data_IF_973851645279
#
_entry.id   IF_973851645279
#
_cell.length_a   1.000
_cell.length_b   1.000
_cell.length_c   1.000
_cell.angle_alpha   90.00
_cell.angle_beta   90.00
_cell.angle_gamma   90.00
#
_symmetry.space_group_name_H-M   'P 1'
#
loop_
_entity.id
_entity.type
_entity.pdbx_description
1 polymer ?
#
# COMPACT_ATOMS: atom_id res chain seq x y z
N UNK A 1 27.32 11.96 -11.25
CA UNK A 1 27.81 10.57 -12.48
C UNK A 1 26.36 9.99 -13.29
N UNK A 2 26.33 9.18 -14.18
CA UNK A 2 25.69 8.96 -14.63
C UNK A 2 24.54 7.53 -13.48
N UNK A 3 24.00 7.00 -13.76
CA UNK A 3 23.02 5.62 -13.43
C UNK A 3 24.48 4.56 -13.72
N UNK A 4 24.59 3.80 -12.91
CA UNK A 4 25.42 2.59 -13.71
C UNK A 4 24.25 1.90 -14.23
N UNK A 5 25.09 1.43 -15.47
CA UNK A 5 24.28 0.54 -16.72
C UNK A 5 23.66 -1.25 -16.10
N UNK A 6 24.19 -1.58 -15.07
CA UNK A 6 24.16 -2.88 -14.63
C UNK A 6 23.15 -2.92 -13.43
N UNK A 7 22.14 -1.39 -13.04
CA UNK A 7 21.36 -1.15 -12.20
C UNK A 7 20.31 -1.44 -13.38
N UNK A 8 18.84 -1.12 -12.62
CA UNK A 8 17.62 -0.47 -12.98
C UNK A 8 17.65 0.50 -13.04
N UNK A 9 16.78 1.65 -14.25
CA UNK A 9 17.41 2.73 -14.27
C UNK A 9 16.17 3.00 -14.80
N UNK A 10 15.62 4.46 -14.16
CA UNK A 10 14.30 5.07 -14.34
C UNK A 10 12.89 3.92 -13.92
N UNK A 11 11.79 4.01 -13.91
CA UNK A 11 10.78 3.34 -13.43
C UNK A 11 10.88 1.48 -14.39
N UNK A 12 10.30 0.63 -14.09
CA UNK A 12 10.32 -0.90 -14.70
C UNK A 12 8.53 -0.68 -15.27
N UNK A 13 8.42 -1.13 -16.33
CA UNK A 13 7.49 -1.75 -17.23
C UNK A 13 7.85 -3.08 -17.45
N UNK A 14 7.10 -4.09 -16.47
CA UNK A 14 7.00 -5.27 -16.85
C UNK A 14 6.25 -6.23 -18.06
N UNK A 15 7.16 -6.74 -18.47
CA UNK A 15 6.89 -7.25 -19.87
C UNK A 15 6.80 -8.90 -19.85
N UNK A 16 5.28 -10.18 -20.58
CA UNK A 16 4.94 -11.11 -19.78
C UNK A 16 3.91 -10.93 -18.52
N UNK A 17 3.01 -12.05 -19.08
CA UNK A 17 2.20 -12.60 -17.46
C UNK A 17 3.41 -13.23 -16.73
N UNK A 18 3.51 -12.74 -15.48
CA UNK A 18 4.30 -13.47 -14.03
C UNK A 18 3.55 -14.79 -13.80
N UNK A 19 3.99 -15.87 -14.03
CA UNK A 19 4.05 -16.95 -13.57
C UNK A 19 4.26 -17.40 -11.79
N UNK A 20 3.40 -18.00 -11.16
CA UNK A 20 3.62 -18.17 -9.62
C UNK A 20 4.85 -18.80 -9.41
N UNK A 21 5.93 -20.04 -10.46
CA UNK A 21 7.16 -20.21 -10.26
C UNK A 21 8.23 -19.13 -10.12
N UNK A 22 7.56 -17.64 -11.23
CA UNK A 22 8.50 -16.66 -11.29
C UNK A 22 8.81 -15.86 -9.87
N UNK A 23 7.22 -15.86 -9.03
CA UNK A 23 6.88 -15.35 -7.53
C UNK A 23 7.74 -16.25 -6.55
N UNK A 24 7.92 -17.52 -6.70
CA UNK A 24 8.27 -18.51 -5.59
C UNK A 24 10.02 -18.01 -5.19
N UNK A 25 10.43 -17.99 -7.01
CA UNK A 25 11.86 -18.05 -6.96
C UNK A 25 13.05 -16.50 -6.73
N UNK A 26 11.42 -15.60 -5.83
CA UNK A 26 12.18 -14.26 -5.62
C UNK A 26 11.42 -13.69 -3.94
N UNK A 27 9.84 -14.46 -4.04
CA UNK A 27 9.66 -14.41 -2.18
C UNK A 27 10.81 -13.97 -1.50
N UNK A 28 10.86 -13.00 -0.85
CA UNK A 28 11.70 -11.98 0.48
C UNK A 28 10.61 -12.47 1.72
N UNK A 29 11.29 -13.37 2.31
CA UNK A 29 10.79 -14.05 3.45
C UNK A 29 10.38 -12.13 4.86
N UNK A 30 10.32 -11.01 4.67
CA UNK A 30 10.93 -9.54 5.48
C UNK A 30 10.80 -8.37 4.67
N UNK A 31 9.50 -7.93 4.64
CA UNK A 31 9.72 -6.64 4.11
C UNK A 31 10.48 -5.64 4.87
N UNK A 32 11.78 -5.02 4.07
CA UNK A 32 12.61 -4.12 4.39
C UNK A 32 12.65 -2.62 5.28
N UNK A 33 10.76 -2.62 5.01
CA UNK A 33 10.41 -1.57 5.66
C UNK A 33 9.26 -1.43 6.44
N UNK A 34 8.94 -0.79 7.44
CA UNK A 34 8.27 -0.44 8.69
C UNK A 34 7.67 1.19 8.31
N UNK A 35 6.39 1.27 8.38
CA UNK A 35 5.22 2.56 7.88
C UNK A 35 4.81 2.90 9.07
N UNK A 36 4.68 4.61 9.37
CA UNK A 36 3.69 5.20 10.35
C UNK A 36 2.86 5.69 9.51
N UNK A 37 1.57 5.91 9.57
CA UNK A 37 0.71 6.81 9.08
C UNK A 37 -0.48 7.40 10.14
N UNK A 38 -0.25 9.06 9.65
CA UNK A 38 -0.65 9.99 10.85
C UNK A 38 -2.01 9.57 11.23
N UNK A 39 -3.04 9.76 12.30
CA UNK A 39 -4.53 9.27 12.91
C UNK A 39 -5.19 11.11 11.87
N UNK A 40 -6.30 10.63 11.07
CA UNK A 40 -6.65 11.94 10.81
C UNK A 40 -8.13 12.45 11.44
N UNK A 41 -8.32 13.91 11.53
CA UNK A 41 -9.56 14.01 12.20
C UNK A 41 -10.65 14.55 10.99
N UNK A 42 -10.46 14.91 9.92
CA UNK A 42 -10.85 15.51 8.62
C UNK A 42 -10.43 14.38 7.12
N UNK A 43 -11.56 14.57 6.61
CA UNK A 43 -11.31 13.56 5.27
C UNK A 43 -10.16 14.27 4.12
N UNK A 44 -9.26 13.58 3.62
CA UNK A 44 -8.61 13.87 2.55
C UNK A 44 -9.31 15.09 1.72
N UNK A 45 -8.10 16.20 1.17
CA UNK A 45 -8.95 16.59 -0.19
C UNK A 45 -8.13 16.63 -1.45
N UNK A 46 -8.43 16.32 -2.44
CA UNK A 46 -7.60 16.70 -3.87
C UNK A 46 -7.86 17.96 -4.44
N UNK A 47 -6.39 18.57 -4.65
CA UNK A 47 -5.88 19.84 -4.94
C UNK A 47 -5.18 20.06 -6.09
N UNK A 48 -5.13 20.87 -7.36
CA UNK A 48 -4.78 20.75 -8.37
C UNK A 48 -4.81 19.37 -9.43
N UNK A 49 -6.00 18.74 -9.25
CA UNK A 49 -6.82 17.79 -9.63
C UNK A 49 -6.28 16.79 -9.44
N UNK A 50 -4.80 16.39 -9.14
CA UNK A 50 -4.16 15.00 -8.91
C UNK A 50 -3.11 14.95 -7.65
N UNK A 51 -3.35 15.89 -6.74
CA UNK A 51 -3.05 15.92 -5.61
C UNK A 51 -3.92 15.76 -4.29
N UNK A 52 -3.09 14.85 -3.36
CA UNK A 52 -3.71 14.66 -2.13
C UNK A 52 -3.30 14.87 -0.72
N UNK A 53 -4.17 16.27 0.27
CA UNK A 53 -3.43 16.94 1.39
C UNK A 53 -3.73 15.69 2.28
N UNK A 54 -2.47 15.10 2.13
CA UNK A 54 -2.94 14.46 3.62
C UNK A 54 -1.14 13.43 3.64
N UNK A 55 -0.04 14.35 3.75
CA UNK A 55 1.72 14.16 3.54
C UNK A 55 1.70 14.38 5.17
N UNK A 56 1.09 15.21 6.11
CA UNK A 56 1.42 15.40 7.67
C UNK A 56 1.65 14.52 8.30
N UNK A 57 2.68 14.17 8.87
CA UNK A 57 2.97 13.49 10.09
C UNK A 57 3.39 11.72 9.55
N UNK A 58 3.08 11.22 8.60
CA UNK A 58 2.93 9.97 8.12
C UNK A 58 4.80 9.65 7.27
N UNK A 59 5.14 8.75 7.73
CA UNK A 59 6.68 8.55 7.62
C UNK A 59 6.98 6.94 7.07
N UNK A 60 7.86 6.35 6.37
CA UNK A 60 8.74 5.12 6.37
C UNK A 60 10.02 5.25 7.22
N UNK A 61 10.67 3.62 7.26
CA UNK A 61 12.00 3.31 7.78
C UNK A 61 12.32 2.38 6.99
N UNK A 62 13.57 2.61 6.28
CA UNK A 62 14.38 1.47 5.41
C UNK A 62 15.43 1.60 6.00
N UNK A 63 15.74 0.29 6.68
CA UNK A 63 17.47 -0.06 7.33
C UNK A 63 17.84 0.75 8.04
N UNK A 64 17.33 1.14 8.70
CA UNK A 64 16.91 2.29 9.87
C UNK A 64 16.92 3.81 9.90
N UNK A 65 16.82 4.19 8.02
CA UNK A 65 17.22 5.77 7.70
C UNK A 65 15.53 5.77 7.83
N UNK A 66 15.25 6.76 8.50
CA UNK A 66 13.72 7.78 8.26
C UNK A 66 13.49 8.67 7.04
N UNK A 67 12.46 8.47 6.49
CA UNK A 67 12.12 8.94 5.52
C UNK A 67 10.34 9.60 5.78
N UNK A 68 10.22 10.78 5.35
CA UNK A 68 8.90 11.24 5.62
C UNK A 68 7.69 11.22 4.18
N UNK A 69 6.84 11.28 4.24
CA UNK A 69 5.62 11.53 3.36
C UNK A 69 5.61 12.99 2.79
N UNK A 70 6.22 13.34 1.84
CA UNK A 70 6.58 14.59 1.05
C UNK A 70 5.57 15.40 -0.01
N UNK A 71 4.56 13.91 -0.84
CA UNK A 71 3.60 13.99 -1.73
C UNK A 71 2.57 12.81 -1.86
N UNK A 72 1.97 12.90 -2.24
CA UNK A 72 0.76 12.15 -2.79
C UNK A 72 0.16 12.07 -4.46
N UNK A 73 0.13 11.52 -5.31
CA UNK A 73 -0.59 11.60 -6.57
C UNK A 73 -1.21 10.81 -7.08
N UNK A 74 -2.73 11.08 -7.72
CA UNK A 74 -3.27 9.89 -8.56
C UNK A 74 -2.84 10.53 -10.24
N UNK A 75 -1.94 9.51 -10.64
CA UNK A 75 -1.47 9.19 -11.79
C UNK A 75 -1.73 8.04 -12.98
N UNK A 76 -1.50 8.71 -13.73
CA UNK A 76 -1.40 7.48 -14.95
C UNK A 76 -0.67 6.23 -14.56
N UNK A 77 -1.16 4.62 -15.11
CA UNK A 77 -0.47 3.69 -14.20
C UNK A 77 1.22 3.88 -15.43
N UNK A 78 2.34 3.86 -14.10
CA UNK A 78 3.41 3.75 -14.67
C UNK A 78 4.14 2.28 -15.01
N UNK A 79 3.53 1.74 -13.77
CA UNK A 79 3.79 0.08 -13.97
C UNK A 79 2.66 -0.44 -14.46
N UNK A 80 2.85 -1.13 -15.42
CA UNK A 80 2.10 -2.03 -16.42
C UNK A 80 2.71 -2.98 -16.68
N UNK A 81 1.68 -3.77 -17.25
CA UNK A 81 2.55 -5.74 -17.34
C UNK A 81 2.55 -6.84 -16.27
N UNK A 82 2.21 -6.26 -15.07
CA UNK A 82 2.71 -7.25 -14.24
C UNK A 82 1.33 -8.27 -13.79
N UNK A 83 0.67 -8.72 -14.55
CA UNK A 83 -0.29 -9.57 -14.49
C UNK A 83 0.05 -10.86 -13.68
N UNK A 84 -0.52 -10.96 -12.45
CA UNK A 84 -0.31 -11.98 -11.53
C UNK A 84 -0.83 -12.85 -12.27
N UNK A 85 -0.75 -14.27 -11.46
CA UNK A 85 -1.75 -15.81 -11.62
C UNK A 85 -2.73 -15.19 -11.37
N UNK A 86 -4.11 -15.47 -11.94
CA UNK A 86 -5.23 -15.60 -11.92
C UNK A 86 -5.97 -14.08 -11.68
N UNK A 87 -5.54 -12.98 -12.00
CA UNK A 87 -5.48 -11.56 -12.37
C UNK A 87 -6.02 -11.63 -14.04
N UNK A 88 -6.78 -10.33 -14.28
CA UNK A 88 -6.93 -9.96 -15.73
C UNK A 88 -6.97 -8.09 -16.19
N UNK A 89 -7.28 -7.64 -14.78
CA UNK A 89 -7.48 -6.49 -15.16
C UNK A 89 -6.10 -5.88 -15.46
N UNK A 90 -6.58 -4.33 -16.12
CA UNK A 90 -5.62 -3.51 -16.26
C UNK A 90 -5.82 -2.08 -15.29
N UNK A 91 -5.28 -1.90 -14.69
CA UNK A 91 -5.04 -0.48 -14.05
C UNK A 91 -6.12 0.81 -14.91
N UNK A 92 -6.65 1.58 -14.26
CA UNK A 92 -6.94 2.91 -15.29
C UNK A 92 -6.20 4.28 -14.39
N UNK A 93 -5.89 3.87 -13.07
CA UNK A 93 -4.99 5.27 -12.83
C UNK A 93 -3.65 4.64 -11.51
N UNK A 94 -3.07 5.28 -10.80
CA UNK A 94 -2.36 4.64 -9.98
C UNK A 94 -1.96 5.91 -9.19
N UNK A 95 -2.19 5.13 -7.43
CA UNK A 95 -1.77 6.17 -6.32
C UNK A 95 -0.02 5.74 -5.55
N UNK A 96 0.46 7.30 -6.01
CA UNK A 96 1.53 6.96 -5.33
C UNK A 96 1.92 8.00 -4.24
N UNK A 97 2.29 7.42 -2.90
CA UNK A 97 2.53 8.01 -2.26
C UNK A 97 4.43 8.16 -2.24
N UNK A 98 5.12 9.56 -2.06
CA UNK A 98 6.32 9.60 -2.25
C UNK A 98 7.52 10.47 -1.25
N UNK A 99 8.35 9.18 -0.17
CA UNK A 99 8.58 9.32 0.80
C UNK A 99 9.86 10.09 0.56
N UNK A 100 10.06 11.43 0.89
CA UNK A 100 11.98 11.60 0.80
C UNK A 100 12.58 11.40 1.86
N UNK A 101 13.75 11.50 1.76
CA UNK A 101 14.97 11.58 2.61
C UNK A 101 14.89 12.48 3.56
N UNK A 102 15.32 12.68 5.09
CA UNK A 102 15.67 13.86 6.17
C UNK A 102 16.92 14.57 5.20
N UNK A 103 17.63 13.86 4.43
CA UNK A 103 19.42 14.21 4.56
C UNK A 103 19.26 13.69 3.26
N UNK A 104 19.68 14.38 2.03
CA UNK A 104 20.37 14.15 0.41
C UNK A 104 21.27 12.65 0.59
N UNK A 105 20.76 12.11 -0.40
CA UNK A 105 21.57 10.90 -0.22
C UNK A 105 22.84 10.99 -1.15
N UNK A 106 24.09 11.09 0.03
CA UNK A 106 25.30 11.08 -0.56
C UNK A 106 25.95 10.03 -2.14
N UNK A 107 25.32 8.89 -1.67
CA UNK A 107 25.29 7.64 -2.57
C UNK A 107 24.38 6.70 -3.25
N UNK A 108 24.42 6.09 -4.24
CA UNK A 108 23.13 5.13 -4.64
C UNK A 108 22.71 4.38 -4.31
N UNK A 109 23.76 3.96 -2.71
CA UNK A 109 23.35 2.73 -1.79
C UNK A 109 22.35 2.97 -0.72
N UNK A 110 22.24 4.55 -0.52
CA UNK A 110 21.30 5.51 0.34
C UNK A 110 19.90 5.50 -0.89
N UNK A 111 18.86 6.01 -0.63
CA UNK A 111 17.50 6.16 -1.40
C UNK A 111 17.35 7.45 -0.98
N UNK A 112 17.48 8.37 -2.22
CA UNK A 112 16.83 9.64 -2.26
C UNK A 112 15.53 9.99 -1.81
N UNK A 113 14.55 8.66 -2.57
CA UNK A 113 13.22 8.37 -1.67
C UNK A 113 12.82 7.21 -1.89
N UNK A 114 11.59 7.05 -1.57
CA UNK A 114 10.71 5.62 -1.37
C UNK A 114 9.70 5.88 -2.00
N UNK A 115 9.11 5.04 -3.15
CA UNK A 115 7.86 5.30 -3.83
C UNK A 115 7.07 4.27 -3.47
N UNK A 116 5.47 4.33 -2.76
CA UNK A 116 5.08 3.52 -2.98
C UNK A 116 3.78 3.49 -3.67
N UNK A 117 3.36 2.56 -4.80
CA UNK A 117 3.08 2.72 -6.01
C UNK A 117 1.54 1.66 -5.93
N UNK A 118 0.12 1.89 -5.69
CA UNK A 118 -0.90 1.94 -5.76
C UNK A 118 -1.91 1.35 -6.92
N UNK A 119 -1.87 0.31 -7.44
CA UNK A 119 -3.00 0.47 -8.97
C UNK A 119 -4.43 0.62 -8.45
N UNK A 120 -5.57 1.44 -9.09
CA UNK A 120 -6.21 1.92 -9.13
C UNK A 120 -7.40 1.10 -10.25
N UNK A 121 -8.05 -0.28 -10.15
CA UNK A 121 -9.04 -0.68 -11.12
C UNK A 121 -10.73 -0.31 -10.87
N UNK A 122 -11.03 -0.10 -11.95
CA UNK A 122 -12.46 0.48 -12.00
C UNK A 122 -13.72 -0.54 -12.21
N UNK A 123 -13.11 -2.00 -12.05
CA UNK A 123 -13.66 -3.21 -12.31
C UNK A 123 -13.57 -4.07 -11.20
N UNK A 124 -14.46 -5.07 -10.61
CA UNK A 124 -14.14 -5.94 -9.46
C UNK A 124 -15.41 -5.38 -8.34
N UNK A 125 -15.30 -6.68 -7.29
CA UNK A 125 -15.50 -6.12 -6.10
C UNK A 125 -14.67 -5.32 -5.54
N UNK A 126 -15.51 -4.22 -4.91
CA UNK A 126 -14.83 -3.07 -3.67
C UNK A 126 -14.06 -3.54 -2.67
N UNK A 127 -12.74 -2.92 -2.55
CA UNK A 127 -11.56 -3.52 -1.70
C UNK A 127 -10.80 -2.26 -1.84
N UNK A 128 -10.23 -2.10 -0.76
CA UNK A 128 -8.99 -1.05 0.10
C UNK A 128 -9.49 0.59 -0.74
N UNK A 129 -10.84 0.65 -1.05
CA UNK A 129 -11.10 1.94 -1.75
C UNK A 129 -12.16 2.93 -1.15
N UNK A 130 -12.13 2.01 0.54
CA UNK A 130 -12.37 3.10 1.82
C UNK A 130 -11.66 4.08 1.91
N UNK A 131 -10.58 4.72 1.43
CA UNK A 131 -9.50 5.54 1.51
C UNK A 131 -10.39 6.38 0.57
N UNK A 132 -10.30 5.96 -0.63
CA UNK A 132 -10.27 7.08 -1.95
C UNK A 132 -11.72 7.26 -2.13
N UNK A 133 -12.57 6.41 -1.78
CA UNK A 133 -14.25 7.17 -1.15
C UNK A 133 -14.33 8.29 -0.67
N UNK A 134 -13.27 8.65 0.36
CA UNK A 134 -13.81 9.92 0.96
C UNK A 134 -13.36 10.81 0.31
N UNK A 135 -12.25 11.19 -0.80
CA UNK A 135 -12.09 11.66 -2.34
C UNK A 135 -13.42 12.26 -2.88
N UNK A 136 -14.34 11.39 -2.72
CA UNK A 136 -15.57 11.00 -4.01
C UNK A 136 -16.58 12.47 -3.09
N UNK A 137 -17.11 13.48 -3.52
CA UNK A 137 -17.90 14.41 -3.21
C UNK A 137 -19.46 13.19 -3.29
N UNK A 138 -19.97 12.55 -2.08
CA UNK A 138 -21.08 11.68 -2.78
C UNK A 138 -22.50 13.22 -2.13
N UNK A 139 -21.96 14.31 -2.47
CA UNK A 139 -23.09 15.42 -2.51
C UNK A 139 -23.29 15.90 -3.86
N UNK A 140 -22.69 15.57 -4.74
CA UNK A 140 -22.38 16.11 -6.34
C UNK A 140 -23.00 15.19 -7.02
N UNK A 141 -24.17 15.47 -7.64
CA UNK A 141 -24.96 14.56 -8.37
C UNK A 141 -24.35 14.06 -10.22
N UNK A 142 -24.42 13.24 -10.26
CA UNK A 142 -23.11 13.19 -11.69
C UNK A 142 -23.88 13.85 -12.80
N UNK A 143 -25.38 13.73 -13.06
CA UNK A 143 -26.09 14.57 -14.02
C UNK A 143 -27.15 15.85 -13.63
N UNK A 144 -27.27 16.62 -14.32
CA UNK A 144 -28.33 17.83 -14.31
C UNK A 144 -29.67 17.73 -14.05
N UNK A 145 -30.20 17.75 -13.05
CA UNK A 145 -31.56 17.38 -12.38
C UNK A 145 -32.17 18.48 -12.08
N UNK A 146 -33.61 18.65 -12.12
CA UNK A 146 -34.17 19.57 -11.38
C UNK A 146 -34.95 19.03 -10.00
N UNK A 147 -35.01 20.15 -8.94
CA UNK A 147 -35.62 19.51 -8.10
C UNK A 147 -37.09 20.36 -7.63
N UNK A 148 -38.31 20.02 -7.48
CA UNK A 148 -39.63 20.53 -7.70
C UNK A 148 -39.74 19.92 -6.06
N UNK A 149 -39.73 20.88 -5.20
CA UNK A 149 -40.56 20.50 -3.89
C UNK A 149 -42.25 20.60 -4.03
N UNK A 150 -42.57 20.00 -3.03
CA UNK A 150 -43.99 19.73 -2.91
C UNK A 150 -44.56 19.34 -4.38
N UNK A 151 -44.15 18.38 -5.23
CA UNK A 151 -44.08 17.10 -5.89
C UNK A 151 -44.29 16.12 -6.15
N UNK A 152 -45.24 15.29 -5.99
CA UNK A 152 -45.28 13.49 -6.01
C UNK A 152 -45.53 12.81 -7.53
N UNK A 153 -44.93 12.03 -7.54
CA UNK A 153 -44.86 11.10 -8.67
C UNK A 153 -45.46 9.91 -8.16
N UNK A 154 -45.46 9.47 -7.14
CA UNK A 154 -45.62 8.69 -6.65
C UNK A 154 -47.00 8.05 -6.30
N UNK A 155 -48.05 9.08 -7.06
CA UNK A 155 -49.48 8.74 -7.23
C UNK A 155 -49.80 8.60 -8.84
N UNK A 156 -49.22 8.74 -9.33
CA UNK A 156 -49.88 8.20 -10.67
C UNK A 156 -49.61 7.01 -10.95
N UNK A 157 -50.62 6.44 -11.11
CA UNK A 157 -51.47 5.07 -10.95
C UNK A 157 -50.54 4.29 -12.68
N UNK A 158 -50.40 4.91 -13.82
CA UNK A 158 -49.98 4.61 -14.72
C UNK A 158 -48.44 4.41 -14.67
N UNK A 159 -47.89 4.99 -14.08
CA UNK A 159 -46.13 4.99 -14.13
C UNK A 159 -45.88 4.62 -12.97
N UNK A 160 -45.29 2.87 -12.36
CA UNK A 160 -44.64 2.52 -11.64
C UNK A 160 -43.19 3.04 -11.45
N UNK A 161 -42.84 3.29 -10.02
CA UNK A 161 -41.24 3.08 -9.96
C UNK A 161 -40.69 1.72 -9.76
N UNK A 162 -39.76 1.96 -10.74
CA UNK A 162 -38.92 0.89 -11.11
C UNK A 162 -38.43 0.18 -10.17
N UNK A 163 -37.47 0.96 -8.99
CA UNK A 163 -36.52 0.88 -7.84
C UNK A 163 -37.02 1.75 -7.30
N UNK A 164 -36.66 1.46 -5.94
CA UNK A 164 -36.94 2.17 -4.66
C UNK A 164 -36.17 1.93 -3.74
N UNK A 165 -35.57 2.36 -2.85
CA UNK A 165 -34.23 2.64 -2.07
C UNK A 165 -34.91 3.27 -0.66
N UNK A 166 -34.63 2.85 0.54
CA UNK A 166 -35.18 2.89 1.79
C UNK A 166 -34.46 3.41 2.56
N UNK A 167 -34.74 4.63 3.83
CA UNK A 167 -33.57 5.28 4.46
C UNK A 167 -32.41 6.01 3.91
N UNK A 168 -32.84 6.60 2.79
CA UNK A 168 -32.21 7.29 1.94
C UNK A 168 -31.94 8.95 2.20
N UNK A 169 -31.49 9.81 1.69
CA UNK A 169 -31.16 10.95 1.53
C UNK A 169 -31.86 11.43 0.50
N UNK A 170 -32.09 12.94 0.64
CA UNK A 170 -32.46 13.78 -0.92
C UNK A 170 -31.24 13.44 -2.02
N UNK A 171 -30.21 13.82 -1.55
CA UNK A 171 -28.73 13.34 -2.10
C UNK A 171 -28.46 12.07 -2.68
N UNK A 172 -28.65 10.93 -1.99
CA UNK A 172 -28.60 9.89 -2.25
C UNK A 172 -29.72 9.23 -2.67
N UNK A 173 -30.93 9.80 -3.03
CA UNK A 173 -31.91 9.68 -4.16
C UNK A 173 -31.46 10.15 -5.54
N UNK A 174 -31.13 11.49 -5.41
CA UNK A 174 -30.56 11.86 -6.52
C UNK A 174 -29.29 11.48 -7.68
N UNK A 175 -28.62 11.10 -6.47
CA UNK A 175 -26.91 10.30 -7.02
C UNK A 175 -27.72 8.93 -7.33
N UNK A 176 -28.07 7.92 -6.84
CA UNK A 176 -28.73 6.60 -7.04
C UNK A 176 -29.45 6.55 -8.83
N UNK A 177 -30.04 7.82 -8.75
CA UNK A 177 -31.24 8.32 -10.22
C UNK A 177 -30.18 8.58 -11.45
N UNK A 178 -29.10 9.61 -10.98
CA UNK A 178 -28.10 10.04 -11.60
C UNK A 178 -27.28 8.74 -12.24
N UNK A 179 -26.83 7.58 -11.37
CA UNK A 179 -26.29 6.48 -11.53
C UNK A 179 -26.52 5.53 -12.40
N UNK A 180 -27.87 5.61 -12.48
CA UNK A 180 -28.96 4.40 -13.43
C UNK A 180 -28.87 5.35 -14.63
N UNK A 181 -28.24 4.75 -15.65
CA UNK A 181 -28.62 5.14 -17.30
C UNK A 181 -29.99 5.00 -17.63
N UNK A 182 -30.73 4.48 -17.17
CA UNK A 182 -32.13 4.21 -17.53
C UNK A 182 -33.33 5.15 -17.02
N UNK A 183 -32.97 6.12 -15.96
CA UNK A 183 -33.65 6.57 -14.47
C UNK A 183 -33.40 7.82 -15.58
N UNK A 184 -35.22 8.74 -15.92
CA UNK A 184 -35.36 9.84 -16.48
C UNK A 184 -35.82 10.35 -14.97
N UNK A 185 -36.17 10.13 -13.96
CA UNK A 185 -37.37 11.01 -13.07
C UNK A 185 -37.00 9.97 -11.36
N UNK A 186 -37.18 10.78 -10.74
CA UNK A 186 -37.02 10.31 -8.92
C UNK A 186 -38.23 11.50 -8.47
N UNK A 187 -38.46 10.34 -7.36
CA UNK A 187 -39.40 11.14 -6.46
C UNK A 187 -38.65 10.93 -4.91
N UNK A 188 -38.16 11.65 -4.10
CA UNK A 188 -37.75 11.54 -2.56
C UNK A 188 -38.99 12.03 -2.06
N UNK A 189 -39.71 10.76 -0.51
CA UNK A 189 -40.26 11.28 0.30
C UNK A 189 -40.32 10.15 1.05
N UNK A 190 -40.45 10.45 2.77
CA UNK A 190 -40.23 9.90 4.22
C UNK A 190 -38.99 9.29 4.20
N UNK A 191 -37.78 9.74 3.49
CA UNK A 191 -36.80 9.26 3.84
C UNK A 191 -36.58 7.79 2.44
N UNK A 192 -37.41 7.85 1.53
CA UNK A 192 -37.22 6.71 0.75
C UNK A 192 -37.59 7.07 -0.87
N UNK A 193 -36.76 6.64 -1.61
CA UNK A 193 -36.34 7.24 -2.75
C UNK A 193 -36.86 6.33 -3.59
N UNK A 194 -37.57 7.02 -4.77
CA UNK A 194 -38.14 6.53 -5.93
C UNK A 194 -37.74 6.32 -7.09
N UNK A 195 -37.16 5.29 -8.23
CA UNK A 195 -36.66 5.99 -9.25
C UNK A 195 -37.33 5.52 -10.36
N UNK A 196 -37.26 6.33 -11.38
CA UNK A 196 -38.93 6.12 -12.95
C UNK A 196 -37.59 5.89 -14.01
N UNK A 197 -37.95 5.30 -15.38
CA UNK A 197 -37.56 4.90 -16.49
C UNK A 197 -38.53 5.24 -17.26
N UNK A 198 -39.28 6.26 -17.31
CA UNK A 198 -40.49 7.14 -17.99
C UNK A 198 -41.05 8.36 -17.01
N UNK A 199 -41.16 9.37 -17.72
CA UNK A 199 -41.36 10.52 -16.83
C UNK A 199 -43.15 10.74 -16.30
N UNK A 200 -43.01 10.52 -15.08
CA UNK A 200 -44.87 10.07 -14.48
C UNK A 200 -45.45 11.79 -14.26
N UNK A 201 -46.57 11.68 -14.53
CA UNK A 201 -47.54 12.88 -14.05
C UNK A 201 -47.34 13.01 -12.74
N UNK A 202 -46.87 14.24 -12.40
CA UNK A 202 -46.35 15.08 -11.29
C UNK A 202 -47.58 15.52 -10.37
N UNK A 203 -48.06 15.38 -9.24
CA UNK A 203 -49.10 15.75 -8.57
C UNK A 203 -48.23 16.85 -7.77
N UNK A 204 -49.48 18.10 -7.33
CA UNK A 204 -49.42 18.79 -6.25
C UNK A 204 -49.65 18.51 -5.14
N UNK A 205 -48.56 18.61 -4.14
CA UNK A 205 -48.82 18.43 -3.00
C UNK A 205 -48.74 19.65 -1.91
N UNK A 206 -49.16 19.92 -0.56
CA UNK A 206 -49.05 20.62 0.43
C UNK A 206 -47.43 20.16 1.11
N UNK A 207 -46.99 19.30 1.07
CA UNK A 207 -45.58 18.80 1.85
C UNK A 207 -44.60 19.51 1.02
N UNK A 208 -43.83 19.93 1.40
CA UNK A 208 -42.56 20.94 0.41
C UNK A 208 -41.88 19.71 0.83
N UNK A 209 -41.64 18.94 1.73
CA UNK A 209 -40.33 17.88 1.91
C UNK A 209 -40.71 16.66 1.03
N UNK A 210 -41.76 16.96 0.18
CA UNK A 210 -41.88 15.85 -1.00
C UNK A 210 -41.26 16.54 -2.21
N UNK A 211 -40.09 16.06 -3.10
CA UNK A 211 -39.48 16.72 -3.77
C UNK A 211 -39.12 15.73 -4.73
N UNK A 212 -40.16 16.17 -6.10
CA UNK A 212 -39.48 15.22 -7.36
C UNK A 212 -38.85 16.27 -8.41
N UNK A 213 -38.45 14.96 -9.62
CA UNK A 213 -37.57 15.64 -10.44
C UNK A 213 -37.63 15.34 -11.57
N UNK A 214 -36.44 15.80 -12.60
CA UNK A 214 -36.59 14.63 -14.04
C UNK A 214 -35.04 14.94 -13.86
N UNK A 215 -34.17 13.95 -14.82
CA UNK A 215 -32.84 14.35 -15.05
C UNK A 215 -32.59 14.11 -16.18
N UNK A 216 -31.17 14.54 -16.88
CA UNK A 216 -30.93 14.94 -17.93
C UNK A 216 -29.26 14.35 -17.96
N UNK A 217 -29.37 12.78 -18.31
CA UNK A 217 -27.87 12.66 -18.61
C UNK A 217 -26.92 12.98 -19.76
N UNK A 218 -27.25 14.26 -20.58
CA UNK A 218 -26.70 14.18 -21.80
C UNK A 218 -26.14 15.41 -21.58
N UNK A 219 -26.13 16.33 -20.34
CA UNK A 219 -25.07 17.37 -20.12
C UNK A 219 -24.64 16.87 -18.49
N UNK A 220 -23.09 17.46 -18.40
CA UNK A 220 -22.50 17.34 -17.50
C UNK A 220 -23.17 18.39 -15.97
N UNK A 221 -23.06 18.24 -14.68
CA UNK A 221 -23.27 19.37 -13.70
C UNK A 221 -22.49 20.33 -13.55
N UNK A 222 -23.71 21.57 -12.96
CA UNK A 222 -22.88 22.84 -12.89
C UNK A 222 -22.50 22.52 -11.00
N UNK A 223 -21.20 22.64 -10.40
CA UNK A 223 -21.38 23.14 -9.07
C UNK A 223 -21.50 23.88 -8.36
N UNK A 224 -22.00 23.74 -7.76
CA UNK A 224 -22.82 24.39 -6.41
C UNK A 224 -22.60 24.05 -4.90
N UNK A 225 -21.41 24.46 -4.40
CA UNK A 225 -20.82 24.44 -2.77
C UNK A 225 -22.31 24.72 -1.48
N UNK A 226 -22.28 23.73 -0.89
CA UNK A 226 -23.08 23.80 0.68
C UNK A 226 -22.62 22.68 1.84
N UNK A 227 -21.48 23.17 2.21
CA UNK A 227 -21.38 21.75 3.29
C UNK A 227 -22.31 21.55 4.66
N UNK A 228 -22.28 20.37 4.98
CA UNK A 228 -22.57 19.90 6.14
C UNK A 228 -22.94 18.59 6.52
N UNK A 229 -22.25 17.93 7.65
CA UNK A 229 -22.38 16.73 7.84
C UNK A 229 -21.55 16.84 9.38
N UNK A 230 -22.47 16.33 10.34
CA UNK A 230 -22.39 15.92 11.69
C UNK A 230 -22.27 14.37 11.83
N UNK A 231 -21.12 13.73 12.05
CA UNK A 231 -21.18 12.35 12.66
C UNK A 231 -19.96 11.74 13.17
N UNK A 232 -20.08 10.96 14.46
CA UNK A 232 -18.70 10.73 15.27
C UNK A 232 -18.10 9.54 14.40
N UNK A 233 -17.36 9.56 13.14
CA UNK A 233 -16.76 8.36 12.89
C UNK A 233 -15.07 8.67 12.41
N UNK A 234 -13.68 8.09 12.76
CA UNK A 234 -12.64 8.59 12.42
C UNK A 234 -12.64 8.34 10.93
N UNK A 235 -12.12 8.96 10.13
CA UNK A 235 -11.82 8.61 8.59
C UNK A 235 -11.13 8.07 8.26
N UNK A 236 -11.47 6.97 7.31
CA UNK A 236 -10.49 6.00 7.29
C UNK A 236 -8.94 6.04 6.42
N UNK A 237 -8.06 5.85 7.00
CA UNK A 237 -6.41 6.65 7.05
C UNK A 237 -5.88 5.80 6.02
N UNK A 238 -4.54 6.47 5.49
CA UNK A 238 -3.79 5.31 4.50
C UNK A 238 -3.22 4.67 4.83
N UNK A 239 -3.61 3.65 5.87
CA UNK A 239 -2.67 2.60 6.22
C UNK A 239 -3.52 1.22 5.76
N UNK A 240 -5.02 1.95 5.60
CA UNK A 240 -6.26 0.73 5.38
C UNK A 240 -6.40 0.41 3.57
N UNK A 241 -5.22 1.11 3.14
CA UNK A 241 -4.93 0.46 1.62
C UNK A 241 -3.98 -0.56 1.39
N UNK A 242 -3.16 -0.60 2.64
CA UNK A 242 -1.85 -1.88 2.20
C UNK A 242 -2.39 -3.01 3.07
N UNK A 243 -3.27 -2.98 4.01
CA UNK A 243 -3.66 -4.11 4.68
C UNK A 243 -3.85 -5.25 3.87
N UNK A 244 -3.12 -6.33 4.22
CA UNK A 244 -3.18 -7.89 3.76
C UNK A 244 -2.62 -7.93 1.90
N UNK A 245 -1.92 -6.82 1.51
CA UNK A 245 -1.84 -6.89 0.35
C UNK A 245 0.00 -7.53 -0.02
N UNK A 246 0.30 -8.17 -0.83
CA UNK A 246 1.64 -8.55 -1.12
C UNK A 246 2.34 -7.62 -1.67
N UNK A 247 3.22 -7.40 -2.16
CA UNK A 247 3.74 -6.11 -3.08
C UNK A 247 5.39 -6.81 -4.04
N UNK A 248 5.60 -6.57 -5.44
CA UNK A 248 7.08 -6.07 -5.26
C UNK A 248 7.80 -5.02 -5.05
N UNK A 249 8.84 -4.86 -4.86
CA UNK A 249 9.72 -3.53 -4.93
C UNK A 249 10.95 -3.84 -6.06
N UNK A 250 11.56 -3.01 -6.39
CA UNK A 250 13.00 -2.58 -7.02
C UNK A 250 13.54 -1.55 -7.14
N UNK A 251 14.71 -1.81 -7.06
CA UNK A 251 15.82 -0.92 -6.41
C UNK A 251 16.27 -0.19 -8.15
N UNK A 252 16.53 1.29 -8.13
CA UNK A 252 16.55 2.02 -9.08
C UNK A 252 17.22 3.17 -9.02
N UNK A 253 17.62 4.17 -10.30
CA UNK A 253 18.33 5.34 -10.33
C UNK A 253 17.25 5.96 -11.16
N UNK A 254 17.16 7.69 -11.07
CA UNK A 254 16.93 8.08 -12.58
C UNK A 254 18.18 9.68 -12.02
N UNK A 255 18.45 10.11 -13.24
CA UNK A 255 19.11 11.41 -13.50
C UNK A 255 18.91 12.46 -13.34
N UNK A 256 19.01 13.71 -12.57
CA UNK A 256 18.89 15.40 -12.81
C UNK A 256 20.17 15.63 -14.00
N UNK A 257 20.07 16.65 -14.40
CA UNK A 257 20.98 17.82 -15.24
C UNK A 257 21.13 18.68 -14.91
N UNK A 258 22.37 19.43 -14.46
CA UNK A 258 22.20 20.36 -14.10
C UNK A 258 22.65 21.72 -14.88
N UNK A 259 23.13 23.04 -14.57
CA UNK A 259 23.24 23.95 -15.28
C UNK A 259 24.07 24.12 -16.17
N UNK A 260 25.36 23.10 -15.83
CA UNK A 260 26.15 22.41 -16.68
C UNK A 260 26.47 21.67 -17.49
N UNK A 261 25.32 21.17 -17.86
CA UNK A 261 24.77 19.46 -18.44
C UNK A 261 25.56 18.51 -17.77
N UNK A 262 26.02 18.18 -16.25
CA UNK A 262 26.60 17.43 -15.89
C UNK A 262 25.20 16.30 -15.14
N UNK A 263 25.43 15.28 -15.49
CA UNK A 263 24.22 14.31 -14.73
C UNK A 263 24.80 13.97 -12.91
N UNK A 264 23.55 14.10 -11.95
CA UNK A 264 23.29 13.72 -10.67
C UNK A 264 23.05 12.35 -10.88
N UNK A 265 22.42 11.45 -10.32
CA UNK A 265 22.12 10.20 -9.92
C UNK A 265 21.31 10.19 -8.38
N UNK A 266 20.16 9.90 -8.66
CA UNK A 266 19.05 9.82 -7.80
C UNK A 266 18.63 8.49 -7.11
N UNK A 267 18.92 7.62 -6.22
CA UNK A 267 18.34 6.45 -5.70
C UNK A 267 16.97 6.55 -5.34
N UNK A 268 16.59 5.41 -5.90
CA UNK A 268 15.23 5.12 -5.43
C UNK A 268 14.57 3.79 -5.26
N UNK A 269 13.73 3.26 -4.01
CA UNK A 269 13.38 2.19 -3.66
C UNK A 269 11.61 1.93 -4.58
N UNK A 270 11.08 1.63 -5.52
CA UNK A 270 9.80 1.86 -5.53
C UNK A 270 9.06 0.12 -4.97
N UNK A 271 8.12 0.07 -4.64
CA UNK A 271 7.28 -0.46 -4.10
C UNK A 271 5.80 -0.72 -4.79
N UNK A 272 5.68 -1.73 -5.48
CA UNK A 272 3.84 -1.67 -6.35
C UNK A 272 3.58 -2.80 -5.53
N UNK A 273 2.27 -2.32 -4.96
CA UNK A 273 1.04 -2.98 -4.94
C UNK A 273 0.09 -3.92 -5.45
N UNK A 274 0.60 -4.93 -6.63
CA UNK A 274 -0.52 -5.08 -7.62
C UNK A 274 -1.74 -5.67 -7.04
N UNK A 275 -2.54 -6.11 -6.46
CA UNK A 275 -3.35 -6.03 -5.67
C UNK A 275 -4.74 -5.10 -5.87
N UNK A 276 -3.59 -3.59 -5.45
CA UNK A 276 -4.54 -2.33 -5.69
C UNK A 276 -5.56 -1.89 -4.68
N UNK A 277 -6.21 -0.82 -5.48
CA UNK A 277 -7.29 -0.59 -4.97
C UNK A 277 -8.55 -0.97 -5.90
N UNK A 278 -9.43 -2.23 -5.88
CA UNK A 278 -10.80 -2.02 -6.82
C UNK A 278 -12.08 -1.08 -6.04
N UNK A 279 -12.52 0.11 -7.13
CA UNK A 279 -13.54 0.41 -6.93
C UNK A 279 -14.41 0.11 -8.15
N UNK A 280 -16.07 -0.19 -6.91
CA UNK A 280 -17.41 0.35 -8.15
C UNK A 280 -16.87 1.44 -9.41
N UNK A 281 -17.38 0.85 -10.09
CA UNK A 281 -16.79 2.19 -11.83
C UNK A 281 -17.65 3.07 -11.05
N UNK A 282 -18.76 3.40 -10.41
CA UNK A 282 -19.60 4.59 -10.49
C UNK A 282 -18.73 5.81 -9.22
N UNK A 283 -18.04 4.50 -8.53
CA UNK A 283 -17.38 5.62 -8.01
C UNK A 283 -15.66 5.81 -8.35
N UNK A 284 -15.37 4.96 -9.04
CA UNK A 284 -14.08 4.99 -10.24
C UNK A 284 -14.62 6.77 -11.14
N UNK A 285 -16.14 6.36 -11.94
CA UNK A 285 -16.15 7.72 -12.55
C UNK A 285 -16.20 8.66 -12.12
N UNK A 286 -17.02 9.15 -10.38
CA UNK A 286 -17.06 10.10 -10.01
C UNK A 286 -15.01 11.00 -9.39
N UNK A 287 -14.46 9.63 -8.73
CA UNK A 287 -13.15 10.10 -8.95
C UNK A 287 -12.76 10.57 -10.04
N UNK A 288 -13.01 9.89 -10.87
CA UNK A 288 -12.45 10.41 -12.30
C UNK A 288 -12.69 11.98 -12.85
N UNK A 289 -13.93 11.86 -12.65
CA UNK A 289 -14.65 13.34 -12.73
C UNK A 289 -14.01 14.59 -11.97
N UNK A 290 -13.15 14.38 -10.87
CA UNK A 290 -12.78 15.59 -9.96
C UNK A 290 -11.17 15.59 -10.22
N UNK A 291 -10.77 14.44 -10.83
CA UNK A 291 -9.52 14.56 -11.21
C UNK A 291 -8.94 14.89 -12.72
N UNK A 292 -10.10 14.82 -13.35
CA UNK A 292 -10.17 14.36 -15.10
C UNK A 292 -9.28 13.16 -15.57
N UNK A 293 -8.60 13.58 -16.83
CA UNK A 293 -7.70 12.20 -17.23
C UNK A 293 -6.33 12.53 -15.78
N UNK A 294 -6.06 11.56 -15.39
CA UNK A 294 -4.36 11.55 -14.54
C UNK A 294 -3.47 12.10 -15.22
N UNK A 295 -2.82 12.70 -14.64
CA UNK A 295 -1.58 13.05 -15.05
C UNK A 295 -0.17 12.23 -15.09
N UNK A 296 0.58 12.64 -15.65
CA UNK A 296 1.80 11.69 -15.67
C UNK A 296 2.76 12.01 -14.05
N UNK A 297 3.31 10.87 -13.30
CA UNK A 297 4.04 11.22 -12.27
C UNK A 297 4.71 12.12 -12.32
N UNK A 298 5.01 13.20 -11.41
CA UNK A 298 6.05 14.20 -11.36
C UNK A 298 6.93 13.74 -10.29
N UNK A 299 8.19 13.74 -10.12
CA UNK A 299 9.12 13.54 -9.16
C UNK A 299 9.55 14.94 -8.26
N UNK A 300 8.87 14.72 -6.62
CA UNK A 300 8.76 15.77 -5.73
C UNK A 300 10.28 16.73 -5.65
N UNK A 301 10.38 17.72 -5.65
CA UNK A 301 11.74 18.73 -5.29
C UNK A 301 12.10 17.98 -4.26
N UNK A 302 11.66 17.26 -3.12
CA UNK A 302 11.92 16.34 -2.20
C UNK A 302 12.81 15.48 -2.51
N UNK A 303 12.35 14.70 -3.35
CA UNK A 303 13.21 13.64 -3.64
C UNK A 303 14.18 13.90 -5.11
N UNK A 304 13.96 14.86 -6.01
CA UNK A 304 14.91 14.60 -7.19
C UNK A 304 15.93 16.17 -7.36
N UNK A 305 15.90 16.98 -5.83
CA UNK A 305 16.30 18.79 -5.53
C UNK A 305 15.88 19.45 -6.81
N UNK A 306 16.49 20.89 -7.38
CA UNK A 306 15.80 21.88 -7.86
C UNK A 306 15.96 21.33 -9.54
N UNK A 307 16.82 20.65 -9.86
CA UNK A 307 17.33 20.25 -11.26
C UNK A 307 16.37 19.85 -12.11
N UNK A 308 16.03 19.92 -13.02
CA UNK A 308 15.12 19.49 -13.77
C UNK A 308 15.52 17.54 -13.94
N UNK A 309 14.96 16.62 -14.26
CA UNK A 309 14.87 15.17 -14.53
C UNK A 309 15.62 14.82 -16.26
N UNK A 310 16.42 14.07 -15.88
CA UNK A 310 16.33 13.23 -17.47
C UNK A 310 15.51 12.47 -18.15
N UNK A 311 14.64 12.77 -18.99
CA UNK A 311 13.39 12.48 -19.55
C UNK A 311 14.17 11.51 -20.95
N UNK A 312 15.03 11.82 -21.80
CA UNK A 312 15.32 10.70 -23.01
C UNK A 312 16.69 10.96 -22.90
N UNK A 313 17.83 9.89 -23.28
CA UNK A 313 19.22 9.66 -23.41
C UNK A 313 19.70 9.33 -24.03
N UNK A 314 21.20 9.06 -24.88
CA UNK A 314 21.60 8.14 -25.55
C UNK A 314 23.03 8.10 -25.19
N UNK A 315 23.56 6.86 -25.65
CA UNK A 315 25.30 6.51 -25.86
C UNK A 315 25.59 8.00 -26.53
N UNK A 316 27.16 8.54 -26.16
CA UNK A 316 27.98 9.01 -27.06
C UNK A 316 29.14 7.64 -27.83
N UNK A 317 30.13 8.22 -28.54
CA UNK A 317 30.96 6.92 -28.95
C UNK A 317 31.86 6.58 -28.42
N UNK A 318 31.96 7.10 -27.07
CA UNK A 318 32.80 7.01 -25.72
C UNK A 318 32.13 5.94 -24.79
N UNK A 319 30.55 5.80 -25.17
CA UNK A 319 29.97 4.96 -24.21
C UNK A 319 29.48 5.51 -23.41
N UNK A 320 29.55 7.16 -23.00
CA UNK A 320 28.80 7.58 -21.97
C UNK A 320 27.60 8.22 -21.93
N UNK A 321 26.38 8.16 -21.17
CA UNK A 321 24.95 8.15 -21.18
C UNK A 321 25.34 9.74 -21.28
N UNK A 322 24.50 10.39 -22.50
CA UNK A 322 23.94 11.58 -22.56
C UNK A 322 22.80 12.44 -22.70
N UNK A 323 22.33 13.29 -22.34
CA UNK A 323 21.01 13.97 -21.97
C UNK A 323 20.66 14.45 -23.24
N UNK A 324 19.40 13.81 -23.49
CA UNK A 324 18.29 14.19 -25.39
C UNK A 324 17.36 14.79 -24.61
N UNK A 325 16.67 15.08 -23.85
CA UNK A 325 15.80 15.85 -23.27
C UNK A 325 15.92 15.74 -21.98
N UNK A 326 15.19 16.90 -21.29
CA UNK A 326 14.82 16.87 -19.73
C UNK A 326 13.53 17.30 -19.23
N UNK A 327 13.08 17.33 -18.12
CA UNK A 327 11.66 17.69 -17.49
C UNK A 327 11.80 18.45 -16.51
N UNK A 328 11.65 19.79 -16.64
CA UNK A 328 11.34 20.66 -15.29
C UNK A 328 10.22 20.28 -14.32
N UNK A 329 9.31 19.74 -14.90
CA UNK A 329 8.02 18.90 -14.17
C UNK A 329 8.64 17.82 -12.70
N UNK A 330 9.59 16.98 -13.57
CA UNK A 330 10.63 15.80 -12.77
C UNK A 330 9.64 14.64 -13.16
N UNK A 331 9.31 14.61 -14.53
CA UNK A 331 8.93 12.80 -15.61
C UNK A 331 10.28 12.34 -15.90
N UNK A 332 10.46 11.01 -14.35
CA UNK A 332 11.33 9.85 -14.69
C UNK A 332 11.01 9.36 -16.07
N UNK A 333 12.32 8.81 -16.71
CA UNK A 333 12.12 7.64 -18.14
C UNK A 333 11.43 6.06 -17.57
N UNK A 334 11.00 5.38 -18.85
CA UNK A 334 10.67 3.86 -17.87
C UNK A 334 11.55 3.01 -18.86
N UNK A 335 12.00 2.05 -18.45
CA UNK A 335 12.84 1.08 -19.01
C UNK A 335 11.84 -0.23 -18.97
N UNK A 336 11.92 -1.22 -19.93
CA UNK A 336 10.97 -2.55 -20.07
C UNK A 336 12.12 -3.80 -19.32
N UNK A 337 11.27 -4.42 -18.57
CA UNK A 337 11.86 -5.22 -17.76
C UNK A 337 11.30 -7.00 -18.15
N UNK A 338 11.70 -7.68 -19.29
CA UNK A 338 10.53 -9.45 -19.09
C UNK A 338 10.67 -10.00 -17.79
N UNK A 339 9.48 -10.40 -17.64
CA UNK A 339 9.15 -11.25 -16.58
C UNK A 339 10.28 -12.68 -16.39
N UNK A 340 10.22 -13.41 -17.95
CA UNK A 340 10.93 -14.05 -18.00
C UNK A 340 12.71 -14.35 -18.18
N UNK A 341 13.73 -13.10 -17.45
CA UNK A 341 14.52 -13.00 -17.50
C UNK A 341 15.41 -13.45 -16.51
N UNK A 342 16.89 -13.71 -16.32
CA UNK A 342 17.52 -13.60 -14.78
C UNK A 342 17.54 -12.11 -14.20
N UNK A 343 17.65 -11.10 -14.87
CA UNK A 343 17.58 -10.12 -14.85
C UNK A 343 16.29 -9.26 -13.95
N UNK A 344 15.04 -10.07 -14.23
CA UNK A 344 13.79 -9.90 -13.14
C UNK A 344 13.87 -10.54 -12.01
N UNK A 345 14.62 -12.02 -12.03
CA UNK A 345 14.45 -12.14 -10.64
C UNK A 345 15.73 -12.42 -9.86
N UNK A 346 16.92 -11.41 -10.57
CA UNK A 346 17.56 -10.65 -9.68
C UNK A 346 17.72 -9.32 -9.27
N UNK A 347 16.49 -9.06 -9.84
CA UNK A 347 16.66 -7.31 -9.81
C UNK A 347 15.02 -6.66 -9.16
N UNK A 348 14.72 -7.50 -8.76
CA UNK A 348 13.07 -7.66 -8.40
C UNK A 348 12.31 -8.66 -7.04
N UNK A 349 12.35 -7.87 -5.86
CA UNK A 349 11.90 -8.69 -4.62
C UNK A 349 10.57 -8.97 -4.77
N UNK A 350 10.22 -9.56 -4.15
CA UNK A 350 8.85 -10.01 -3.82
C UNK A 350 8.08 -10.19 -2.22
N UNK A 351 7.28 -9.88 -1.91
CA UNK A 351 6.61 -9.84 -0.80
C UNK A 351 5.37 -10.65 -0.60
N UNK A 352 4.85 -11.39 0.17
CA UNK A 352 3.49 -11.69 -0.01
C UNK A 352 2.63 -10.96 1.55
N UNK A 353 3.67 -10.11 2.11
CA UNK A 353 3.02 -9.24 3.00
C UNK A 353 3.44 -7.67 3.06
N UNK A 354 2.45 -6.98 3.21
CA UNK A 354 3.02 -5.28 3.21
C UNK A 354 3.68 -4.92 4.38
N UNK A 355 4.89 -3.90 4.30
CA UNK A 355 5.17 -3.53 5.38
C UNK A 355 4.28 -3.64 6.52
N UNK A 356 5.27 -3.88 7.69
CA UNK A 356 4.66 -3.59 9.07
C UNK A 356 4.12 -2.17 9.79
N UNK A 357 3.14 -1.91 10.05
CA UNK A 357 2.82 -1.17 10.20
C UNK A 357 3.34 -1.02 11.94
N UNK A 358 3.70 0.38 12.20
CA UNK A 358 4.27 0.87 13.87
C UNK A 358 2.46 1.45 14.38
N UNK A 359 2.17 0.60 14.95
CA UNK A 359 0.93 0.39 15.30
C UNK A 359 1.03 1.88 16.25
N UNK A 360 -0.20 2.86 16.06
CA UNK A 360 -0.52 4.11 16.87
C UNK A 360 -2.05 4.78 17.35
N UNK A 361 -2.35 3.45 17.64
CA UNK A 361 -3.68 3.57 17.62
C UNK A 361 -4.06 2.25 19.02
N UNK A 362 -4.19 2.44 20.28
CA UNK A 362 -5.13 1.78 21.09
C UNK A 362 -5.35 3.13 22.42
N UNK A 363 -6.58 3.12 23.21
CA UNK A 363 -6.84 4.13 23.68
C UNK A 363 -6.32 3.81 25.32
N UNK A 364 -6.51 5.41 25.87
CA UNK A 364 -7.00 5.48 27.50
C UNK A 364 -6.52 4.57 28.28
N UNK A 365 -5.02 5.27 29.02
CA UNK A 365 -5.18 5.61 30.47
C UNK A 365 -3.99 6.49 30.84
N UNK A 366 -4.69 7.77 31.64
CA UNK A 366 -3.62 8.50 31.82
C UNK A 366 -2.07 8.42 32.72
N UNK A 367 -1.09 9.36 32.03
CA UNK A 367 -0.25 10.16 32.96
C UNK A 367 0.83 10.55 31.62
N UNK A 368 0.65 11.73 31.75
CA UNK A 368 2.35 12.24 31.22
C UNK A 368 3.19 11.96 31.71
N UNK A 369 4.38 11.58 30.40
CA UNK A 369 6.00 11.26 31.26
C UNK A 369 6.78 11.02 29.69
N UNK A 370 7.76 11.39 29.50
CA UNK A 370 8.59 11.53 28.25
C UNK A 370 9.36 10.05 27.95
N UNK A 371 8.99 9.74 26.43
CA UNK A 371 10.33 9.46 26.13
C UNK A 371 10.57 7.45 25.85
N UNK A 372 11.00 7.03 24.65
CA UNK A 372 11.27 5.84 24.55
C UNK A 372 10.95 4.50 24.75
N UNK A 373 11.54 3.59 23.78
CA UNK A 373 11.40 1.86 24.11
C UNK A 373 11.32 1.40 25.20
N UNK A 374 10.38 1.64 25.90
CA UNK A 374 10.61 1.06 27.89
C UNK A 374 11.22 0.72 28.49
N UNK A 375 12.33 -0.53 27.46
CA UNK A 375 13.14 -1.30 27.93
C UNK A 375 14.11 -1.39 26.99
N UNK A 376 15.14 -1.56 27.72
CA UNK A 376 16.67 -2.17 26.96
C UNK A 376 16.86 -3.72 26.53
N UNK A 377 17.61 -4.44 25.56
CA UNK A 377 18.07 -5.91 25.97
C UNK A 377 18.36 -6.29 27.38
N UNK A 378 19.18 -5.40 28.08
CA UNK A 378 19.50 -5.71 29.67
C UNK A 378 18.46 -5.99 30.79
N UNK A 379 16.89 -5.29 30.08
CA UNK A 379 15.81 -5.40 31.00
C UNK A 379 14.92 -6.31 30.84
N UNK A 380 15.43 -6.73 29.53
CA UNK A 380 14.38 -7.80 29.44
C UNK A 380 15.15 -9.57 29.54
N UNK A 381 14.49 -10.23 30.14
CA UNK A 381 14.71 -11.46 30.69
C UNK A 381 14.16 -12.83 30.19
N UNK A 382 15.19 -13.87 29.90
CA UNK A 382 14.68 -15.11 28.82
C UNK A 382 13.37 -15.52 29.82
N UNK A 383 12.84 -16.23 29.95
CA UNK A 383 11.79 -17.24 30.46
C UNK A 383 11.70 -18.31 29.20
N UNK A 384 12.38 -19.14 30.27
CA UNK A 384 11.85 -20.71 29.45
C UNK A 384 9.87 -20.88 28.98
N UNK A 385 10.15 -21.35 28.06
CA UNK A 385 8.41 -21.38 27.54
C UNK A 385 7.92 -22.35 28.02
N UNK A 386 8.35 -23.45 29.26
CA UNK A 386 7.87 -24.72 29.59
C UNK A 386 7.27 -23.54 31.09
N UNK A 387 7.70 -22.32 31.35
CA UNK A 387 6.87 -21.97 32.54
C UNK A 387 6.21 -20.55 32.06
N UNK A 388 5.81 -20.58 30.59
CA UNK A 388 5.15 -19.25 30.37
C UNK A 388 3.39 -18.75 30.56
N UNK A 389 2.94 -20.12 31.39
CA UNK A 389 1.55 -20.27 31.94
C UNK A 389 1.61 -20.10 33.39
N UNK A 390 2.37 -20.08 34.37
CA UNK A 390 3.24 -20.78 35.38
C UNK A 390 4.15 -19.48 35.99
N UNK A 391 4.06 -18.08 35.75
CA UNK A 391 5.38 -17.43 36.62
C UNK A 391 5.18 -16.90 38.01
N UNK A 392 5.94 -17.31 38.47
CA UNK A 392 6.02 -16.02 39.87
C UNK A 392 7.07 -15.44 39.78
N UNK A 393 6.71 -14.38 40.90
CA UNK A 393 7.90 -13.46 40.67
C UNK A 393 8.53 -13.30 41.14
N UNK A 394 9.60 -14.48 42.06
CA UNK A 394 10.92 -15.21 41.80
C UNK A 394 11.78 -15.97 40.22
N UNK A 395 10.46 -16.26 39.67
CA UNK A 395 11.40 -16.74 38.25
C UNK A 395 11.52 -15.52 37.34
N UNK A 396 10.53 -14.44 37.56
CA UNK A 396 11.26 -13.35 36.84
C UNK A 396 12.49 -12.47 37.40
N UNK A 397 12.83 -12.35 39.35
CA UNK A 397 14.14 -12.20 39.74
C UNK A 397 15.33 -13.06 38.85
N UNK A 398 15.41 -14.13 38.78
CA UNK A 398 16.49 -14.85 38.27
C UNK A 398 16.73 -15.23 36.79
N UNK A 399 15.96 -14.04 35.91
CA UNK A 399 15.96 -15.24 34.28
C UNK A 399 17.58 -14.27 33.91
N UNK A 400 18.06 -14.70 33.06
CA UNK A 400 19.41 -14.31 32.49
C UNK A 400 18.96 -13.01 31.46
N UNK A 401 19.40 -11.71 31.12
CA UNK A 401 19.06 -10.80 29.95
C UNK A 401 19.30 -11.79 28.50
N UNK A 402 18.15 -10.61 27.88
CA UNK A 402 18.20 -10.79 26.33
C UNK A 402 19.86 -11.02 25.57
N UNK A 403 20.93 -9.66 26.21
CA UNK A 403 22.07 -9.89 26.11
C UNK A 403 23.03 -10.89 26.15
N UNK A 404 22.57 -11.69 27.56
CA UNK A 404 23.27 -12.79 27.73
C UNK A 404 22.89 -14.26 27.12
N UNK A 405 21.74 -13.85 26.37
CA UNK A 405 21.11 -15.35 25.79
C UNK A 405 21.93 -15.09 24.20
N UNK A 406 21.73 -13.76 23.78
CA UNK A 406 22.33 -13.74 22.77
C UNK A 406 24.03 -14.14 22.58
N UNK A 407 24.88 -13.76 23.67
CA UNK A 407 26.62 -13.49 23.66
C UNK A 407 26.42 -14.95 24.04
N UNK A 408 25.24 -16.05 24.42
CA UNK A 408 26.05 -17.59 24.36
C UNK A 408 25.49 -18.39 23.27
N UNK A 409 24.93 -17.46 22.07
CA UNK A 409 24.77 -18.46 20.82
C UNK A 409 25.49 -18.06 19.62
N UNK A 410 26.51 -17.23 20.28
CA UNK A 410 27.73 -16.37 19.28
C UNK A 410 29.19 -17.68 19.80
N UNK A 411 29.11 -18.56 20.56
CA UNK A 411 29.93 -19.37 20.18
C UNK A 411 30.14 -20.10 18.97
N UNK A 412 30.92 -20.30 17.84
CA UNK A 412 30.90 -20.98 16.91
C UNK A 412 31.22 -23.00 17.56
N UNK A 413 30.24 -23.94 17.33
CA UNK A 413 31.28 -25.63 17.03
C UNK A 413 31.94 -25.55 16.58
N UNK A 414 32.73 -25.47 17.03
CA UNK A 414 34.46 -26.04 16.19
C UNK A 414 34.39 -27.53 16.29
N UNK A 415 33.40 -27.91 15.04
CA UNK A 415 33.90 -29.13 14.19
C UNK A 415 35.59 -29.88 13.92
N UNK A 416 36.10 -30.13 15.03
CA UNK A 416 37.74 -30.73 15.11
C UNK A 416 37.04 -31.88 14.27
N UNK A 417 37.96 -32.42 13.22
CA UNK A 417 38.00 -33.50 12.64
C UNK A 417 39.03 -34.55 13.50
N UNK A 418 38.43 -35.66 13.77
CA UNK A 418 39.58 -36.50 14.61
C UNK A 418 40.51 -37.25 13.58
N UNK A 419 41.93 -37.05 13.75
CA UNK A 419 42.65 -37.97 14.14
C UNK A 419 43.61 -38.51 15.06
N UNK A 420 44.18 -39.53 15.09
CA UNK A 420 44.43 -40.39 16.09
C UNK A 420 45.88 -41.17 16.33
N UNK A 421 46.54 -40.51 17.43
CA UNK A 421 47.36 -41.58 18.26
C UNK A 421 47.90 -40.85 19.16
N UNK A 422 47.76 -41.31 20.65
CA UNK A 422 48.94 -41.73 21.46
C UNK A 422 50.77 -41.05 21.52
N UNK A 423 50.79 -40.45 22.15
CA UNK A 423 51.07 -40.55 24.03
C UNK A 423 50.74 -39.43 24.54
N UNK A 424 50.97 -39.28 25.68
CA UNK A 424 51.65 -39.39 27.44
C UNK A 424 50.40 -39.32 28.46
N UNK A 425 51.51 -39.48 29.50
CA UNK A 425 51.69 -39.00 31.02
C UNK A 425 51.21 -37.71 30.83
N UNK A 426 50.73 -36.59 32.11
CA UNK A 426 50.21 -37.15 33.22
C UNK A 426 50.46 -35.64 34.14
N UNK A 427 48.80 -35.53 34.72
CA UNK A 427 48.73 -35.02 36.36
C UNK A 427 47.10 -34.07 36.63
N UNK A 428 46.53 -34.87 37.55
CA UNK A 428 45.36 -34.09 38.23
C UNK A 428 45.03 -32.69 38.00
N UNK A 429 43.66 -32.32 38.20
CA UNK A 429 42.55 -33.04 38.33
C UNK A 429 41.40 -32.05 38.15
N UNK A 430 40.27 -32.74 39.07
CA UNK A 430 38.91 -31.65 39.00
C UNK A 430 37.63 -32.67 38.91
N UNK A 431 37.10 -33.57 39.02
CA UNK A 431 35.38 -33.36 39.55
C UNK A 431 34.65 -33.32 38.62
N UNK A 432 34.11 -35.34 38.52
CA UNK A 432 32.54 -35.17 38.24
C UNK A 432 31.65 -34.59 36.96
N UNK A 433 31.31 -34.92 35.77
CA UNK A 433 30.28 -35.98 35.52
C UNK A 433 29.03 -35.70 35.58
N UNK A 434 28.20 -35.53 34.69
CA UNK A 434 27.36 -36.89 34.36
C UNK A 434 26.52 -36.74 32.99
N UNK A 435 26.24 -37.66 32.56
CA UNK A 435 25.66 -37.94 30.99
C UNK A 435 24.36 -37.24 30.71
N UNK A 436 24.13 -36.86 29.93
CA UNK A 436 22.62 -37.15 29.26
C UNK A 436 22.64 -37.47 27.90
N UNK A 437 21.94 -38.67 27.58
CA UNK A 437 21.92 -39.01 26.05
C UNK A 437 21.04 -38.36 25.47
N UNK A 438 21.52 -38.15 24.03
CA UNK A 438 20.14 -37.53 22.69
C UNK A 438 19.42 -38.64 22.56
N UNK A 439 18.17 -38.83 22.49
CA UNK A 439 17.65 -39.90 21.18
C UNK A 439 16.69 -38.75 20.13
N UNK A 440 17.61 -38.89 19.56
CA UNK A 440 16.48 -38.76 17.95
C UNK A 440 15.53 -39.45 17.70
N UNK A 441 14.38 -39.22 17.27
CA UNK A 441 13.56 -40.51 16.96
C UNK A 441 13.50 -41.29 15.70
N UNK A 442 11.95 -42.37 15.53
CA UNK A 442 11.56 -43.03 14.42
C UNK A 442 12.69 -43.36 13.43
N UNK A 443 11.77 -44.67 13.31
CA UNK A 443 11.83 -45.05 11.67
C UNK A 443 11.07 -46.58 11.98
N UNK A 444 10.09 -46.58 11.30
CA UNK A 444 8.48 -47.32 11.32
C UNK A 444 8.95 -48.50 10.27
N UNK A 445 8.52 -50.11 10.72
CA UNK A 445 8.28 -50.93 9.57
C UNK A 445 7.53 -51.89 10.51
N UNK A 446 6.23 -52.43 9.75
CA UNK A 446 5.58 -53.57 10.39
C UNK A 446 5.92 -54.87 9.41
N UNK A 447 6.36 -56.19 10.15
CA UNK A 447 5.70 -57.39 9.62
C UNK A 447 6.26 -58.25 10.15
N UNK A 448 5.45 -59.55 10.98
CA UNK A 448 5.40 -60.74 10.90
C UNK A 448 6.14 -61.87 11.32
N UNK A 449 6.26 -61.90 12.64
CA UNK A 449 6.57 -63.94 13.21
C UNK A 449 7.41 -64.61 13.22
N UNK A 450 7.95 -65.51 13.89
CA UNK A 450 8.73 -66.09 15.02
C UNK A 450 9.27 -67.62 14.62
N UNK A 451 10.46 -67.91 15.16
CA UNK A 451 10.99 -69.32 15.81
C UNK A 451 12.22 -68.93 16.33
N UNK A 452 12.28 -69.37 17.60
CA UNK A 452 13.18 -70.34 18.31
C UNK A 452 14.48 -70.69 17.75
N UNK A 453 15.66 -70.94 19.08
CA UNK A 453 16.67 -71.55 19.22
C UNK A 453 17.92 -70.63 18.40
N UNK A 454 19.38 -71.04 19.14
CA UNK A 454 19.73 -72.11 20.03
C UNK A 454 20.50 -70.28 21.48
#
# INVERSE_FOLDING_TARGET
MACPSDVTTGFVTIQGPIQQSDLDGITVKRHPLTTSFSPRTSEPTIFNKNYIDDTVGSTCIYKSSRYNLSDIQLVQPIHTGYILPGYRQTPKAELILSFSANTPALSLANYSGILMCVPIYDSGAPSHDAYLNQLIDTTTPLCKHTRNPGKDCTTDTNTKAKRTLQNTTLTECINAACNDSKCVAYTYKNKTSYLYYEIPKETNTTNQDIISGTIDHTTAPVITNTCSTNNTNTPPQLESIFNHQSSFAYKTCFETVDSTKVLESHGLYVIVFPKGITMASANYVLLSTKIGNPSRYRCPVSIRGPDPTLLTYRFDDSGNKTSVTTSSDGYIYTSPLSSCTAEFRDRIEFFEHAPKPTSSSSSSSSTAGNAQCKYTRKQYKCVPLNKVNELHEGDIASGKSIDDCIKNQDIPATSKSSETSVEEMEVLAGVVGSVVVVVMGALVLHHFWPKKSS
#
